data_IF_674347155654
#
_entry.id   IF_674347155654
#
_cell.length_a   1.000
_cell.length_b   1.000
_cell.length_c   1.000
_cell.angle_alpha   90.00
_cell.angle_beta   90.00
_cell.angle_gamma   90.00
#
_symmetry.space_group_name_H-M   'P 1'
#
loop_
_entity.id
_entity.type
_entity.pdbx_description
1 polymer ?
#
# COMPACT_ATOMS: atom_id res chain seq x y z
N UNK A 1 14.83 26.39 8.07
CA UNK A 1 13.93 26.43 6.85
C UNK A 1 12.06 26.32 7.41
N UNK A 2 11.56 26.98 6.94
CA UNK A 2 9.92 26.81 7.16
C UNK A 2 9.50 25.44 6.93
N UNK A 3 8.47 24.90 7.49
CA UNK A 3 7.82 23.72 7.09
C UNK A 3 7.00 23.53 5.95
N UNK A 4 6.80 22.52 4.56
CA UNK A 4 5.86 22.71 3.66
C UNK A 4 4.54 22.76 4.57
N UNK A 5 3.56 23.33 4.39
CA UNK A 5 2.12 22.91 4.88
C UNK A 5 1.02 22.36 3.83
N UNK A 6 0.95 21.45 3.84
CA UNK A 6 0.13 20.40 2.80
C UNK A 6 -1.42 19.98 2.83
N UNK A 7 -2.26 20.83 2.64
CA UNK A 7 -3.85 19.90 2.36
C UNK A 7 -4.03 18.58 2.02
N UNK A 8 -4.23 17.73 2.32
CA UNK A 8 -5.09 16.67 1.54
C UNK A 8 -6.38 16.57 1.57
N UNK A 9 -7.52 16.56 0.16
CA UNK A 9 -8.76 16.33 0.67
C UNK A 9 -9.70 15.17 0.14
N UNK A 10 -9.99 14.64 0.65
CA UNK A 10 -10.47 13.39 0.51
C UNK A 10 -12.25 13.12 1.34
N UNK A 11 -13.02 13.26 0.43
CA UNK A 11 -14.42 12.65 1.12
C UNK A 11 -15.21 11.29 0.49
N UNK A 12 -14.26 10.20 0.74
CA UNK A 12 -14.87 9.01 -0.32
C UNK A 12 -14.92 8.10 1.11
N UNK A 13 -15.49 6.84 0.66
CA UNK A 13 -15.28 5.69 1.86
C UNK A 13 -14.45 5.74 3.00
N UNK A 14 -14.42 5.02 3.47
CA UNK A 14 -13.68 4.32 4.59
C UNK A 14 -12.02 3.70 4.04
N UNK A 15 -12.12 2.29 2.82
CA UNK A 15 -11.81 1.98 2.16
C UNK A 15 -10.58 2.98 1.14
N UNK A 16 -11.02 3.91 0.81
CA UNK A 16 -10.68 4.97 -0.16
C UNK A 16 -9.67 5.92 0.86
N UNK A 17 -9.89 5.84 2.42
CA UNK A 17 -9.34 6.76 3.08
C UNK A 17 -8.05 5.87 3.58
N UNK A 18 -7.90 4.73 3.84
CA UNK A 18 -7.05 3.79 4.32
C UNK A 18 -6.29 3.61 2.55
N UNK A 19 -6.73 3.44 1.57
CA UNK A 19 -5.54 3.04 0.70
C UNK A 19 -4.69 4.20 0.33
N UNK A 20 -5.39 5.28 0.58
CA UNK A 20 -4.58 6.81 0.59
C UNK A 20 -3.18 7.20 1.43
N UNK A 21 -2.99 6.03 2.32
CA UNK A 21 -2.11 6.20 3.52
C UNK A 21 -0.50 6.13 2.82
N UNK A 22 -0.34 5.54 1.64
CA UNK A 22 0.79 5.55 0.88
C UNK A 22 1.41 6.53 0.16
N UNK A 23 0.55 7.47 0.11
CA UNK A 23 0.62 8.88 -0.61
C UNK A 23 0.82 9.74 0.12
N UNK A 24 -0.08 9.92 1.13
CA UNK A 24 -0.01 10.90 2.61
C UNK A 24 1.50 10.59 3.14
N UNK A 25 1.86 9.50 2.85
CA UNK A 25 3.48 9.43 3.55
C UNK A 25 4.39 9.93 2.65
N UNK A 26 4.14 9.16 1.23
CA UNK A 26 5.08 9.93 0.46
C UNK A 26 5.16 11.59 -0.03
N UNK A 27 3.95 11.63 0.25
CA UNK A 27 3.77 13.36 0.41
C UNK A 27 5.15 14.11 1.18
N UNK A 28 4.39 13.71 2.95
CA UNK A 28 5.57 13.87 3.72
C UNK A 28 7.10 14.46 3.42
N UNK A 29 7.85 13.01 2.90
CA UNK A 29 8.86 12.82 2.40
C UNK A 29 9.44 13.47 0.96
N UNK A 30 8.49 13.63 0.08
CA UNK A 30 8.87 14.80 -0.88
C UNK A 30 8.97 15.82 -0.69
N UNK A 31 8.58 16.80 0.57
CA UNK A 31 8.16 17.92 0.50
C UNK A 31 8.74 18.50 1.72
N UNK A 32 10.04 17.01 2.50
CA UNK A 32 10.65 17.40 4.00
C UNK A 32 11.24 18.82 3.71
N UNK A 33 11.40 19.73 4.80
CA UNK A 33 10.19 19.36 6.42
C UNK A 33 8.80 19.47 6.02
N UNK A 34 7.86 18.91 5.97
CA UNK A 34 6.31 19.06 6.08
C UNK A 34 5.49 18.61 7.05
N UNK A 35 4.35 19.42 7.02
CA UNK A 35 3.11 19.31 7.45
C UNK A 35 2.13 18.72 6.70
N UNK A 36 1.53 17.67 6.96
CA UNK A 36 0.44 17.18 6.25
C UNK A 36 -0.76 16.65 7.24
N UNK A 37 -1.59 17.78 6.39
CA UNK A 37 -3.02 17.46 7.12
C UNK A 37 -3.71 17.47 5.95
N UNK A 38 -4.67 16.11 6.88
CA UNK A 38 -5.64 15.23 5.81
C UNK A 38 -7.29 15.99 6.17
N UNK A 39 -8.20 16.46 4.98
CA UNK A 39 -9.35 16.77 5.80
C UNK A 39 -10.65 15.80 4.98
N UNK A 40 -11.38 15.20 5.84
CA UNK A 40 -12.38 14.39 5.43
C UNK A 40 -13.55 14.58 6.11
N UNK A 41 -14.81 13.50 5.86
CA UNK A 41 -15.57 13.25 6.25
C UNK A 41 -15.27 13.04 8.47
N UNK A 42 -16.38 13.64 8.98
CA UNK A 42 -15.94 13.51 10.44
C UNK A 42 -16.32 12.09 10.81
N UNK A 43 -17.00 10.94 10.08
CA UNK A 43 -17.28 9.50 10.26
C UNK A 43 -16.03 9.00 10.09
N UNK A 44 -15.13 9.37 9.53
CA UNK A 44 -14.06 9.02 9.09
C UNK A 44 -12.73 9.68 9.65
N UNK A 45 -12.50 10.75 10.03
CA UNK A 45 -11.72 11.00 11.20
C UNK A 45 -10.81 10.26 11.79
N UNK A 46 -11.43 9.40 12.57
CA UNK A 46 -10.72 8.39 13.55
C UNK A 46 -9.90 6.98 12.63
N UNK A 47 -9.85 6.99 11.59
CA UNK A 47 -8.64 6.11 10.93
C UNK A 47 -7.67 6.78 10.84
N UNK A 48 -7.71 7.65 10.91
CA UNK A 48 -6.11 8.27 10.44
C UNK A 48 -5.87 8.87 12.17
N UNK A 49 -6.60 9.08 12.97
CA UNK A 49 -6.15 10.13 13.87
C UNK A 49 -4.48 9.70 14.76
N UNK A 50 -3.90 8.15 14.58
CA UNK A 50 -3.24 7.92 15.19
C UNK A 50 -1.37 8.12 14.37
N UNK A 51 -2.00 8.73 12.94
CA UNK A 51 -1.13 8.18 12.14
C UNK A 51 0.02 8.96 11.98
N UNK A 52 1.61 8.96 12.61
CA UNK A 52 2.43 9.49 13.06
C UNK A 52 3.17 10.82 12.35
N UNK A 53 2.79 10.72 10.81
CA UNK A 53 3.16 11.91 9.85
C UNK A 53 1.93 13.02 9.63
N UNK A 54 0.71 12.82 10.13
CA UNK A 54 -0.42 13.43 10.23
C UNK A 54 -0.53 14.73 10.88
N UNK A 55 -0.89 15.78 10.85
CA UNK A 55 -0.98 16.76 11.90
C UNK A 55 -2.64 16.39 11.77
N UNK A 56 -3.30 17.06 13.27
CA UNK A 56 -4.53 16.95 13.35
C UNK A 56 -5.16 16.51 12.64
N UNK A 57 -6.49 15.90 12.33
CA UNK A 57 -7.74 15.71 11.03
C UNK A 57 -8.60 16.84 10.89
N UNK A 58 -8.40 17.19 10.01
CA UNK A 58 -9.20 18.76 9.65
C UNK A 58 -10.74 18.30 9.50
N UNK A 59 -11.37 18.31 10.41
CA UNK A 59 -13.18 17.57 9.66
C UNK A 59 -13.88 18.36 9.31
N UNK A 60 -14.23 18.30 7.98
CA UNK A 60 -14.96 19.20 7.00
C UNK A 60 -16.19 18.36 6.54
N UNK A 61 -17.27 18.89 6.12
CA UNK A 61 -18.54 18.33 5.94
C UNK A 61 -19.01 19.07 4.40
N UNK A 62 -19.32 18.54 3.59
CA UNK A 62 -19.35 18.39 2.04
C UNK A 62 -20.62 19.22 2.77
N UNK A 63 -21.28 20.66 2.02
CA UNK A 63 -22.45 21.66 1.58
C UNK A 63 -23.33 20.30 1.01
N UNK A 64 -24.40 20.80 0.86
CA UNK A 64 -26.00 19.86 -0.17
C UNK A 64 -25.51 20.61 -1.31
N UNK A 65 -25.23 21.65 -1.72
CA UNK A 65 -24.23 21.77 -3.07
C UNK A 65 -22.88 21.25 -3.89
N UNK A 66 -22.00 20.77 -2.54
CA UNK A 66 -20.92 19.94 -2.86
C UNK A 66 -21.20 18.64 -2.86
N UNK A 67 -22.23 18.27 -2.43
CA UNK A 67 -22.97 17.02 -2.81
C UNK A 67 -24.20 16.57 -4.17
N UNK A 68 -24.07 17.56 -5.21
CA UNK A 68 -24.60 17.72 -5.90
C UNK A 68 -23.99 17.55 -7.30
N UNK A 69 -22.71 18.27 -7.88
CA UNK A 69 -21.31 18.45 -8.42
C UNK A 69 -20.55 16.88 -8.90
N UNK A 70 -20.56 16.14 -9.92
CA UNK A 70 -20.02 14.96 -9.97
C UNK A 70 -18.68 14.97 -9.91
N UNK A 71 -18.12 14.38 -8.98
CA UNK A 71 -16.75 14.32 -8.97
C UNK A 71 -16.11 15.15 -7.70
N UNK A 72 -17.07 16.21 -7.26
CA UNK A 72 -17.20 16.80 -6.56
C UNK A 72 -15.69 18.16 -6.23
N UNK A 73 -15.66 19.06 -7.13
CA UNK A 73 -15.19 20.16 -6.79
C UNK A 73 -13.28 20.29 -7.45
N UNK A 74 -12.69 19.87 -8.35
CA UNK A 74 -11.82 20.23 -8.76
C UNK A 74 -11.83 21.87 -8.84
N UNK A 75 -12.88 22.74 -8.79
CA UNK A 75 -12.40 23.82 -8.45
C UNK A 75 -12.16 24.68 -7.49
N UNK A 76 -12.45 24.16 -5.96
CA UNK A 76 -11.85 23.82 -4.98
C UNK A 76 -10.39 25.00 -4.66
N UNK A 77 -11.16 26.28 -4.28
CA UNK A 77 -9.74 27.15 -4.20
C UNK A 77 -9.05 26.37 -3.27
N UNK A 78 -7.63 26.62 -3.10
CA UNK A 78 -6.53 26.80 -2.64
C UNK A 78 -6.90 27.04 -0.93
N UNK A 79 -6.88 26.56 -0.04
CA UNK A 79 -7.45 27.58 1.56
C UNK A 79 -6.30 28.26 1.85
N UNK A 80 -6.51 29.21 2.17
CA UNK A 80 -5.54 30.01 3.00
C UNK A 80 -4.29 29.32 3.65
N UNK A 81 -3.83 29.58 4.01
CA UNK A 81 -2.13 29.16 4.66
C UNK A 81 -1.53 27.94 4.49
N UNK A 82 -2.16 27.27 3.39
CA UNK A 82 -1.16 26.04 2.98
C UNK A 82 -0.53 26.36 1.32
N UNK A 83 0.81 25.65 1.74
CA UNK A 83 1.37 25.69 0.18
C UNK A 83 1.01 24.99 -0.49
N UNK A 84 0.69 23.45 -0.23
CA UNK A 84 0.13 22.71 -1.26
C UNK A 84 -1.44 22.36 -0.89
N UNK A 85 -2.19 22.39 -1.64
CA UNK A 85 -3.36 21.73 -1.83
C UNK A 85 -3.67 20.67 -2.39
N UNK A 86 -4.00 19.61 -2.46
CA UNK A 86 -4.35 18.44 -3.16
C UNK A 86 -6.19 17.91 -3.01
N UNK A 87 -7.06 17.90 -3.72
CA UNK A 87 -7.94 17.78 -3.87
C UNK A 87 -8.44 16.36 -4.61
N UNK A 88 -8.58 15.07 -3.61
CA UNK A 88 -8.32 13.58 -4.38
C UNK A 88 -9.76 13.28 -4.74
N UNK A 89 -10.67 13.67 -4.03
CA UNK A 89 -12.14 13.40 -3.90
C UNK A 89 -12.53 13.01 -5.08
N UNK A 90 -13.40 12.03 -5.77
CA UNK A 90 -13.72 11.36 -7.32
C UNK A 90 -12.31 10.55 -7.98
N UNK A 91 -11.25 10.83 -7.54
CA UNK A 91 -10.16 10.03 -8.20
C UNK A 91 -9.74 8.51 -8.57
N UNK A 92 -10.39 7.88 -7.60
CA UNK A 92 -10.47 6.48 -7.89
C UNK A 92 -11.62 5.86 -9.25
N UNK A 93 -12.89 6.88 -8.83
CA UNK A 93 -13.52 6.70 -9.99
C UNK A 93 -13.40 6.70 -10.73
N UNK A 94 -12.76 8.34 -11.44
CA UNK A 94 -12.10 8.81 -13.05
C UNK A 94 -11.43 7.94 -13.16
N UNK A 95 -10.46 6.93 -12.70
CA UNK A 95 -9.52 6.77 -13.01
C UNK A 95 -9.75 4.82 -13.18
N UNK A 96 -10.60 4.32 -13.87
CA UNK A 96 -11.19 3.22 -13.60
C UNK A 96 -10.19 1.88 -14.46
N UNK A 97 -9.81 0.69 -13.80
CA UNK A 97 -8.89 -0.30 -14.05
C UNK A 97 -7.44 0.23 -13.53
N UNK A 98 -7.40 1.39 -12.86
CA UNK A 98 -6.10 1.14 -11.76
C UNK A 98 -6.36 1.03 -10.30
N UNK A 99 -5.36 0.51 -9.37
CA UNK A 99 -5.80 0.78 -8.30
C UNK A 99 -5.68 1.89 -7.77
N UNK A 100 -6.48 1.75 -6.69
CA UNK A 100 -6.94 3.17 -5.73
C UNK A 100 -5.73 4.04 -5.34
N UNK A 101 -4.78 2.96 -4.68
CA UNK A 101 -3.48 3.86 -4.25
C UNK A 101 -2.92 4.47 -5.33
N UNK A 102 -2.68 3.77 -6.53
CA UNK A 102 -2.07 4.26 -7.94
C UNK A 102 -3.05 5.85 -8.17
N UNK A 103 -4.44 5.66 -8.25
CA UNK A 103 -5.39 7.10 -8.42
C UNK A 103 -4.96 7.64 -7.81
N UNK A 104 -4.95 7.49 -6.43
CA UNK A 104 -4.06 8.78 -5.17
C UNK A 104 -2.66 9.52 -5.55
N UNK A 105 -1.53 8.53 -6.19
CA UNK A 105 -0.54 8.87 -6.42
C UNK A 105 -0.40 9.81 -7.95
N UNK A 106 -1.28 9.32 -8.55
CA UNK A 106 -1.61 9.98 -9.77
C UNK A 106 -1.90 11.47 -9.48
N UNK A 107 -3.09 12.03 -8.52
CA UNK A 107 -3.96 12.74 -8.77
C UNK A 107 -2.83 13.95 -7.88
N UNK A 108 -1.54 13.32 -6.91
CA UNK A 108 -0.91 14.25 -6.05
C UNK A 108 0.73 14.27 -6.74
N UNK A 109 0.62 13.41 -7.96
CA UNK A 109 2.41 13.50 -8.81
C UNK A 109 2.67 12.70 -7.31
N UNK A 110 2.39 12.42 -6.37
CA UNK A 110 3.30 11.20 -5.36
C UNK A 110 3.70 9.87 -5.90
N UNK A 111 4.65 9.61 -5.74
CA UNK A 111 5.30 8.29 -5.86
C UNK A 111 5.31 7.41 -4.52
N UNK A 112 4.72 6.80 -4.10
CA UNK A 112 4.41 5.83 -2.76
C UNK A 112 5.12 4.71 -2.82
N UNK A 113 6.15 4.55 -1.87
CA UNK A 113 6.94 3.29 -1.70
C UNK A 113 6.47 1.85 -1.46
N UNK A 114 5.23 2.43 -1.44
CA UNK A 114 4.33 0.61 -1.18
C UNK A 114 2.70 0.65 -1.49
N UNK A 115 2.32 -0.02 -2.54
CA UNK A 115 0.86 -0.25 -2.53
C UNK A 115 0.26 -0.70 -1.29
N UNK A 116 0.47 -1.19 -0.66
CA UNK A 116 -0.16 -2.17 0.61
C UNK A 116 -0.47 -0.86 1.90
N UNK A 117 -1.28 -0.39 2.64
CA UNK A 117 -1.66 0.62 3.16
C UNK A 117 -1.09 -0.13 4.81
N UNK A 118 -0.24 0.87 5.60
CA UNK A 118 -0.39 0.95 6.46
C UNK A 118 -1.55 1.90 8.09
N UNK A 119 -2.32 0.92 8.67
CA UNK A 119 -2.94 1.37 9.83
C UNK A 119 -2.80 1.59 11.09
N UNK A 120 -2.73 2.90 11.77
CA UNK A 120 -2.22 2.85 13.01
C UNK A 120 -3.63 2.65 13.69
N UNK A 121 -3.79 2.03 14.89
CA UNK A 121 -4.52 1.81 15.94
C UNK A 121 -4.01 2.62 17.22
N UNK A 122 -4.95 3.11 18.18
CA UNK A 122 -5.00 3.62 19.49
C UNK A 122 -4.23 2.49 20.24
N UNK A 123 -2.47 3.79 20.43
CA UNK A 123 -2.00 2.78 21.87
C UNK A 123 -2.51 2.43 23.02
N UNK A 124 -3.08 3.41 23.69
CA UNK A 124 -4.07 3.12 24.62
C UNK A 124 -5.15 1.41 25.18
N UNK A 125 -5.42 1.12 23.55
CA UNK A 125 -6.35 0.38 23.59
C UNK A 125 -5.26 -1.53 23.31
N UNK A 126 -5.84 -2.10 24.39
CA UNK A 126 -5.31 -3.36 24.62
C UNK A 126 -6.20 -4.36 23.10
N UNK A 127 -5.61 -5.35 22.05
CA UNK A 127 -6.15 -5.30 21.02
C UNK A 127 -6.24 -7.09 21.45
N UNK A 128 -7.56 -7.48 21.33
CA UNK A 128 -7.83 -8.49 22.08
C UNK A 128 -7.86 -9.72 21.15
N UNK A 129 -6.80 -10.94 21.21
CA UNK A 129 -7.11 -12.12 20.30
C UNK A 129 -8.61 -12.38 19.82
N UNK A 130 -8.78 -12.82 18.70
CA UNK A 130 -9.93 -13.21 18.10
C UNK A 130 -9.10 -14.40 16.97
N UNK A 131 -10.33 -15.23 16.58
CA UNK A 131 -9.53 -16.34 15.61
C UNK A 131 -10.05 -15.96 14.39
N UNK A 132 -11.25 -15.94 13.98
CA UNK A 132 -11.68 -15.70 12.65
C UNK A 132 -12.51 -14.78 12.64
N UNK A 133 -12.47 -13.25 12.03
CA UNK A 133 -13.05 -12.09 12.01
C UNK A 133 -14.11 -12.47 10.56
N UNK A 134 -15.36 -12.05 10.20
CA UNK A 134 -15.94 -11.77 9.07
C UNK A 134 -16.81 -10.69 9.20
N UNK A 135 -16.37 -9.91 7.84
CA UNK A 135 -17.28 -8.88 7.63
C UNK A 135 -18.17 -9.03 7.13
N UNK A 136 -19.83 -8.78 7.46
CA UNK A 136 -21.17 -8.54 6.50
C UNK A 136 -21.54 -7.34 6.24
N UNK A 137 -21.06 -6.58 5.45
CA UNK A 137 -21.52 -4.83 5.52
C UNK A 137 -22.81 -4.58 5.48
N UNK A 138 -23.45 -3.23 6.29
CA UNK A 138 -24.98 -3.42 5.88
C UNK A 138 -25.26 -2.88 4.78
N UNK A 139 -26.69 -2.65 5.35
CA UNK A 139 -27.14 -2.88 3.42
C UNK A 139 -27.60 -1.18 3.69
N UNK A 140 -27.38 0.06 2.96
CA UNK A 140 -27.34 0.90 2.64
C UNK A 140 -27.52 1.24 1.20
N UNK A 141 -28.07 2.42 1.03
CA UNK A 141 -28.71 3.53 -0.41
C UNK A 141 -27.34 2.95 -1.39
N UNK A 142 -25.91 2.96 -0.76
CA UNK A 142 -24.55 3.36 -0.88
C UNK A 142 -23.60 1.84 -0.36
N UNK A 143 -24.63 0.70 -0.06
CA UNK A 143 -23.80 -0.25 0.12
C UNK A 143 -22.80 -0.92 -0.22
N UNK A 144 -22.06 -1.77 -0.08
CA UNK A 144 -20.82 -2.20 -1.21
C UNK A 144 -21.41 -3.06 -2.20
N UNK A 145 -21.11 -3.00 -3.34
CA UNK A 145 -21.81 -3.61 -4.55
C UNK A 145 -21.83 -4.95 -4.64
N UNK A 146 -21.14 -5.86 -3.44
CA UNK A 146 -21.13 -7.17 -3.09
C UNK A 146 -22.53 -7.42 -2.35
N UNK A 147 -23.65 -7.46 -3.45
CA UNK A 147 -24.64 -7.61 -2.98
C UNK A 147 -24.91 -9.19 -2.38
N UNK A 148 -24.15 -10.46 -3.23
CA UNK A 148 -24.58 -11.84 -2.93
C UNK A 148 -23.96 -11.88 -1.39
N UNK A 149 -22.52 -11.31 -1.04
CA UNK A 149 -21.83 -11.87 0.13
C UNK A 149 -23.05 -11.65 1.38
N UNK A 150 -23.91 -10.75 1.30
CA UNK A 150 -25.17 -10.48 2.55
C UNK A 150 -26.07 -11.81 2.32
N UNK A 151 -26.06 -12.24 1.67
CA UNK A 151 -27.25 -13.36 1.51
C UNK A 151 -27.03 -14.46 1.83
N UNK A 152 -25.53 -15.08 2.18
CA UNK A 152 -25.17 -16.31 2.22
C UNK A 152 -24.89 -16.96 3.57
N UNK A 153 -25.80 -16.17 4.79
CA UNK A 153 -25.24 -16.10 6.53
C UNK A 153 -23.54 -17.02 6.61
N UNK A 154 -22.73 -16.34 5.77
CA UNK A 154 -21.42 -16.87 5.73
C UNK A 154 -20.66 -17.22 7.26
N UNK A 155 -20.97 -16.41 8.37
CA UNK A 155 -20.38 -17.28 9.54
C UNK A 155 -20.77 -18.61 9.99
N UNK A 156 -22.42 -18.93 9.60
CA UNK A 156 -22.71 -20.03 10.04
C UNK A 156 -22.13 -21.13 8.74
N UNK A 157 -22.00 -20.44 7.50
CA UNK A 157 -21.43 -21.25 6.49
C UNK A 157 -20.07 -21.46 6.84
N UNK A 158 -19.44 -21.02 7.23
CA UNK A 158 -17.64 -21.03 7.48
C UNK A 158 -17.42 -22.08 9.01
N UNK A 159 -18.33 -21.93 9.82
CA UNK A 159 -18.94 -22.80 11.03
C UNK A 159 -18.76 -24.18 10.60
N UNK A 160 -19.89 -24.80 9.30
CA UNK A 160 -20.62 -25.59 9.37
C UNK A 160 -19.21 -26.18 8.24
N UNK A 161 -18.78 -25.49 8.03
CA UNK A 161 -17.60 -26.41 6.78
C UNK A 161 -16.39 -26.64 7.64
N UNK A 162 -15.61 -25.50 8.73
CA UNK A 162 -14.69 -26.56 9.67
C UNK A 162 -15.05 -27.27 10.33
N UNK A 163 -16.35 -27.25 10.60
CA UNK A 163 -16.96 -28.60 11.52
C UNK A 163 -16.77 -29.85 10.60
N UNK A 164 -17.48 -29.75 9.59
CA UNK A 164 -17.20 -30.83 8.57
C UNK A 164 -15.40 -31.04 8.53
N UNK A 165 -15.09 -30.41 7.79
CA UNK A 165 -13.04 -30.62 7.68
C UNK A 165 -12.71 -30.79 9.26
N UNK A 166 -13.32 -30.97 10.54
CA UNK A 166 -12.66 -31.66 11.55
C UNK A 166 -11.54 -30.56 12.08
N UNK A 167 -11.81 -29.23 10.93
CA UNK A 167 -10.23 -27.63 11.63
C UNK A 167 -11.13 -27.12 13.17
N UNK A 168 -10.50 -27.44 14.43
CA UNK A 168 -10.50 -26.55 15.15
C UNK A 168 -9.98 -25.16 15.56
N UNK A 169 -11.46 -24.10 15.59
CA UNK A 169 -11.47 -22.93 15.94
C UNK A 169 -11.58 -22.79 17.10
N UNK A 170 -11.63 -21.51 17.67
CA UNK A 170 -11.78 -21.21 19.14
C UNK A 170 -12.95 -19.83 18.80
N UNK A 171 -13.10 -18.91 18.17
CA UNK A 171 -14.26 -18.16 18.21
C UNK A 171 -14.12 -17.92 16.64
N UNK A 172 -15.49 -17.59 16.29
CA UNK A 172 -16.28 -16.84 14.83
C UNK A 172 -16.91 -15.41 15.45
N UNK A 173 -16.14 -14.21 14.78
CA UNK A 173 -16.88 -13.19 14.77
C UNK A 173 -17.63 -11.99 14.47
N UNK A 174 -18.60 -12.07 14.10
CA UNK A 174 -18.74 -11.22 12.80
C UNK A 174 -19.27 -9.85 13.10
N UNK A 175 -18.37 -8.54 12.08
CA UNK A 175 -18.88 -7.64 12.49
C UNK A 175 -19.69 -7.02 11.15
N UNK A 176 -20.59 -5.77 11.29
CA UNK A 176 -21.04 -4.92 10.18
C UNK A 176 -23.34 -5.18 10.51
N UNK A 177 -23.93 -5.74 9.39
CA UNK A 177 -25.20 -5.62 9.68
C UNK A 177 -25.60 -6.51 10.42
N UNK A 178 -25.32 -7.54 11.04
CA UNK A 178 -25.89 -8.69 11.64
C UNK A 178 -25.13 -8.78 12.89
N UNK A 179 -24.03 -7.93 13.11
CA UNK A 179 -23.37 -8.28 14.53
C UNK A 179 -24.19 -7.18 15.59
N UNK A 180 -24.19 -8.12 16.65
CA UNK A 180 -24.24 -7.01 17.46
C UNK A 180 -22.68 -5.70 18.08
N UNK A 181 -22.31 -5.64 17.36
CA UNK A 181 -21.31 -4.53 16.96
C UNK A 181 -21.70 -3.48 16.90
N UNK A 182 -22.18 -2.42 17.93
CA UNK A 182 -22.30 -1.07 17.61
C UNK A 182 -20.94 -0.28 17.82
N UNK A 183 -19.67 -0.58 17.61
CA UNK A 183 -18.13 -0.01 17.46
C UNK A 183 -18.16 0.52 16.67
N UNK A 184 -17.42 2.12 17.03
CA UNK A 184 -17.22 2.91 15.99
C UNK A 184 -15.63 1.98 14.38
N UNK A 185 -15.47 2.92 13.83
CA UNK A 185 -14.38 2.33 12.57
C UNK A 185 -13.10 1.98 13.90
N UNK A 186 -12.45 2.81 14.72
CA UNK A 186 -11.09 2.45 15.39
C UNK A 186 -11.68 0.90 15.93
N UNK A 187 -12.17 0.87 16.59
CA UNK A 187 -13.09 -0.39 17.28
C UNK A 187 -12.72 -1.90 16.36
N UNK A 188 -13.40 -1.40 15.32
CA UNK A 188 -13.73 -2.42 14.15
C UNK A 188 -12.27 -3.05 13.79
N UNK A 189 -11.54 -2.06 13.33
CA UNK A 189 -9.81 -2.21 13.03
C UNK A 189 -9.05 -3.13 14.27
N UNK A 190 -9.39 -2.89 15.50
CA UNK A 190 -8.95 -3.47 17.05
C UNK A 190 -9.41 -4.95 16.71
N UNK A 191 -10.69 -4.64 16.49
CA UNK A 191 -11.18 -6.06 16.34
C UNK A 191 -10.72 -6.96 15.24
N UNK A 192 -10.35 -6.40 14.12
CA UNK A 192 -10.07 -7.17 13.10
C UNK A 192 -8.09 -7.11 13.47
N UNK A 193 -7.48 -6.72 14.09
CA UNK A 193 -6.03 -6.38 14.12
C UNK A 193 -6.01 -7.97 15.02
N UNK A 194 -6.61 -8.19 16.11
CA UNK A 194 -6.75 -9.27 16.42
C UNK A 194 -7.11 -10.66 16.14
N UNK A 195 -7.69 -10.69 15.08
CA UNK A 195 -7.90 -11.73 14.10
C UNK A 195 -6.54 -12.69 13.88
N UNK A 196 -6.28 -13.54 13.60
CA UNK A 196 -5.59 -14.86 13.12
C UNK A 196 -6.09 -14.92 11.15
N UNK A 197 -7.55 -14.75 11.00
CA UNK A 197 -8.14 -15.02 9.39
C UNK A 197 -9.24 -13.63 9.35
N UNK A 198 -9.00 -12.70 8.96
CA UNK A 198 -9.89 -11.51 7.84
C UNK A 198 -10.96 -12.82 7.00
N UNK A 199 -11.84 -12.38 6.86
CA UNK A 199 -13.04 -12.37 5.78
C UNK A 199 -13.99 -11.89 5.44
N UNK A 200 -14.32 -11.31 3.82
CA UNK A 200 -15.14 -10.54 3.98
C UNK A 200 -15.32 -9.80 2.21
N UNK A 201 -16.04 -9.14 2.16
CA UNK A 201 -16.39 -8.18 0.29
C UNK A 201 -14.94 -7.26 0.52
N UNK A 202 -15.23 -6.98 -0.81
CA UNK A 202 -14.43 -5.57 -1.25
C UNK A 202 -14.92 -4.27 -0.30
N UNK A 203 -14.56 -4.12 0.76
CA UNK A 203 -15.45 -3.37 1.64
C UNK A 203 -14.50 -2.79 2.75
N UNK A 204 -14.71 -1.41 3.73
CA UNK A 204 -14.07 -1.21 4.76
C UNK A 204 -12.93 -2.15 5.59
N UNK A 205 -13.48 -3.44 6.14
CA UNK A 205 -12.82 -4.00 6.77
C UNK A 205 -12.04 -5.11 6.06
N UNK A 206 -11.82 -4.90 4.11
CA UNK A 206 -11.13 -5.84 3.89
C UNK A 206 -10.00 -4.73 3.87
N UNK A 207 -10.09 -3.51 3.22
CA UNK A 207 -8.60 -2.70 3.27
C UNK A 207 -8.43 -2.29 5.00
N UNK A 208 -9.08 -2.23 5.89
CA UNK A 208 -8.43 -2.47 7.56
C UNK A 208 -7.85 -3.73 7.67
N UNK A 209 -8.25 -4.69 7.42
CA UNK A 209 -7.36 -6.31 7.91
C UNK A 209 -6.03 -6.26 6.52
N UNK A 210 -6.02 -5.69 5.20
CA UNK A 210 -4.65 -6.05 4.57
C UNK A 210 -3.91 -4.22 5.07
N UNK A 211 -4.46 -3.39 5.94
CA UNK A 211 -3.77 -2.36 5.97
C UNK A 211 -2.87 -2.86 7.81
N UNK A 212 -3.37 -3.71 8.21
CA UNK A 212 -3.14 -4.12 9.70
C UNK A 212 -2.19 -5.24 9.01
N UNK A 213 -1.89 -5.93 8.41
CA UNK A 213 -1.24 -7.23 8.29
C UNK A 213 -1.32 -8.30 8.85
N UNK A 214 -3.37 -8.25 8.89
CA UNK A 214 -3.86 -10.00 8.83
C UNK A 214 -3.80 -10.39 7.66
N UNK A 215 -4.02 -11.83 7.97
CA UNK A 215 -4.30 -12.68 7.11
C UNK A 215 -5.78 -12.45 6.44
N UNK A 216 -5.78 -12.60 5.42
CA UNK A 216 -7.48 -12.43 4.67
C UNK A 216 -7.62 -12.99 3.27
N UNK A 217 -9.18 -13.07 3.04
CA UNK A 217 -10.15 -13.48 2.25
C UNK A 217 -10.73 -12.42 1.56
N UNK A 218 -10.29 -12.28 0.14
CA UNK A 218 -11.61 -11.02 0.15
C UNK A 218 -12.37 -11.76 -1.31
N UNK A 219 -13.93 -11.18 -1.36
CA UNK A 219 -14.28 -11.58 -2.12
C UNK A 219 -14.87 -10.22 -3.18
N UNK A 220 -14.72 -10.47 -4.69
CA UNK A 220 -14.83 -9.58 -5.47
C UNK A 220 -15.52 -9.46 -6.38
N UNK A 221 -16.21 -8.56 -7.35
CA UNK A 221 -17.35 -8.69 -8.05
C UNK A 221 -16.56 -8.63 -9.70
N UNK A 222 -17.30 -8.76 -10.58
CA UNK A 222 -16.98 -8.42 -12.18
C UNK A 222 -16.66 -6.89 -12.33
N UNK A 223 -17.15 -5.89 -11.29
CA UNK A 223 -16.87 -4.69 -11.58
C UNK A 223 -16.03 -4.18 -10.58
N UNK A 224 -15.10 -4.79 -10.09
CA UNK A 224 -14.19 -4.44 -8.87
C UNK A 224 -13.25 -5.77 -8.81
N UNK A 225 -12.63 -5.96 -9.79
CA UNK A 225 -11.71 -7.39 -9.89
C UNK A 225 -10.68 -7.31 -9.05
N UNK A 226 -10.20 -8.42 -8.35
CA UNK A 226 -9.09 -8.06 -7.41
C UNK A 226 -7.73 -7.28 -8.08
N UNK A 227 -7.58 -7.38 -9.37
CA UNK A 227 -6.53 -6.83 -10.10
C UNK A 227 -6.43 -5.01 -9.95
N UNK A 228 -7.62 -4.55 -9.65
CA UNK A 228 -7.54 -3.31 -9.21
C UNK A 228 -8.01 -3.14 -7.77
N UNK A 229 -8.09 -3.65 -6.96
CA UNK A 229 -8.65 -3.20 -5.26
C UNK A 229 -7.62 -4.65 -4.47
N UNK A 230 -7.06 -5.48 -4.84
CA UNK A 230 -6.37 -6.38 -4.08
C UNK A 230 -4.94 -5.86 -4.00
N UNK A 231 -4.47 -6.57 -2.84
CA UNK A 231 -2.95 -6.06 -2.36
C UNK A 231 -2.27 -7.38 -2.51
N UNK A 232 -0.61 -7.17 -2.63
CA UNK A 232 -0.05 -8.26 -2.46
C UNK A 232 -0.47 -9.49 -2.50
N UNK A 233 -0.47 -9.31 -1.23
CA UNK A 233 -1.15 -10.80 -0.02
C UNK A 233 -2.30 -10.88 -0.01
N UNK A 234 -3.00 -10.47 -0.78
CA UNK A 234 -4.65 -11.36 -0.72
C UNK A 234 -4.76 -12.34 -1.43
N UNK A 235 -5.63 -12.91 -0.68
CA UNK A 235 -6.51 -14.33 -1.02
C UNK A 235 -7.64 -13.90 -1.68
N UNK A 236 -8.28 -13.80 -2.73
CA UNK A 236 -8.55 -13.43 -3.85
C UNK A 236 -9.94 -14.50 -4.02
N UNK A 237 -11.11 -14.43 -3.76
CA UNK A 237 -12.37 -15.02 -4.95
C UNK A 237 -13.20 -14.46 -5.02
N UNK A 238 -14.20 -14.98 -6.25
CA UNK A 238 -15.45 -14.14 -6.89
C UNK A 238 -16.25 -14.44 -5.25
N UNK A 239 -17.30 -13.22 -5.68
CA UNK A 239 -18.43 -13.49 -4.17
C UNK A 239 -19.56 -14.55 -4.81
N UNK A 240 -19.23 -14.62 -5.97
CA UNK A 240 -20.58 -15.86 -6.41
C UNK A 240 -20.16 -17.05 -6.13
N UNK A 241 -18.56 -17.42 -5.43
CA UNK A 241 -18.21 -18.98 -5.67
C UNK A 241 -17.91 -18.81 -4.32
N UNK A 242 -18.65 -19.75 -3.59
CA UNK A 242 -18.97 -19.70 -1.95
C UNK A 242 -18.08 -20.91 -2.25
N UNK A 243 -17.59 -22.18 -2.88
CA UNK A 243 -17.38 -23.62 -2.86
C UNK A 243 -15.55 -23.05 -2.79
N UNK A 244 -15.09 -21.79 -3.22
CA UNK A 244 -13.78 -21.40 -3.93
C UNK A 244 -13.22 -20.80 -2.37
N UNK A 245 -14.50 -20.08 -1.64
CA UNK A 245 -14.21 -19.11 -0.86
C UNK A 245 -14.22 -19.80 0.49
N UNK A 246 -14.58 -21.33 0.62
CA UNK A 246 -14.92 -22.21 1.70
C UNK A 246 -13.65 -22.78 1.72
N UNK A 247 -13.05 -23.32 0.63
CA UNK A 247 -11.78 -24.11 0.15
C UNK A 247 -10.40 -23.31 0.84
N UNK A 248 -10.42 -21.67 0.27
CA UNK A 248 -9.44 -21.23 0.68
C UNK A 248 -9.18 -20.94 2.27
N UNK A 249 -10.33 -21.28 2.42
CA UNK A 249 -10.53 -20.55 4.51
C UNK A 249 -9.88 -21.95 5.39
N UNK A 250 -9.98 -23.17 4.81
CA UNK A 250 -9.50 -24.04 5.18
C UNK A 250 -8.01 -24.57 4.38
N UNK A 251 -7.66 -24.10 3.52
CA UNK A 251 -6.11 -23.49 3.18
C UNK A 251 -5.38 -22.42 3.96
N UNK A 252 -5.67 -21.83 4.24
CA UNK A 252 -5.28 -20.29 4.66
C UNK A 252 -5.32 -20.63 6.23
N UNK A 253 -6.36 -20.99 6.59
CA UNK A 253 -6.74 -20.94 8.57
C UNK A 253 -5.91 -22.29 9.51
N UNK A 254 -5.78 -23.78 7.89
CA UNK A 254 -5.12 -24.67 8.68
C UNK A 254 -3.27 -24.47 8.48
N UNK A 255 -2.78 -23.58 7.60
CA UNK A 255 -1.78 -23.59 7.45
C UNK A 255 -0.64 -23.03 8.78
N UNK A 256 0.30 -24.06 8.89
CA UNK A 256 0.86 -23.71 10.13
C UNK A 256 1.51 -22.01 10.13
N UNK A 257 1.19 -21.51 11.29
CA UNK A 257 1.60 -20.21 12.03
C UNK A 257 2.55 -19.66 10.93
N UNK A 258 2.58 -19.26 9.64
CA UNK A 258 3.16 -18.51 8.61
C UNK A 258 3.84 -17.71 9.56
N UNK A 259 5.19 -16.83 8.82
CA UNK A 259 6.01 -16.03 9.70
C UNK A 259 4.87 -14.50 9.85
N UNK A 260 4.17 -14.59 10.74
CA UNK A 260 3.56 -13.18 11.06
C UNK A 260 3.70 -12.30 10.25
N UNK A 261 3.02 -11.68 8.99
CA UNK A 261 2.77 -10.67 8.55
C UNK A 261 3.12 -9.61 9.19
N UNK A 262 4.16 -8.53 8.70
CA UNK A 262 4.72 -7.35 9.10
C UNK A 262 3.70 -6.57 9.74
N UNK A 263 3.72 -6.84 10.99
CA UNK A 263 2.82 -6.04 12.13
C UNK A 263 3.60 -5.02 12.34
N UNK A 264 3.15 -3.84 13.36
CA UNK A 264 3.50 -2.43 13.05
C UNK A 264 4.85 -2.40 13.81
N UNK A 265 5.20 -3.55 14.88
CA UNK A 265 6.68 -3.51 15.27
C UNK A 265 7.72 -2.90 13.97
N UNK A 266 7.92 -2.98 13.20
CA UNK A 266 8.39 -2.46 12.26
C UNK A 266 8.60 -1.00 11.93
N UNK A 267 7.37 -0.45 12.20
CA UNK A 267 7.43 1.17 12.29
C UNK A 267 8.53 1.63 12.99
N UNK A 268 8.88 1.37 14.30
CA UNK A 268 9.87 1.67 15.51
C UNK A 268 11.51 1.32 14.83
N UNK A 269 11.45 0.19 14.27
CA UNK A 269 12.74 0.18 13.40
C UNK A 269 13.04 0.98 12.39
N UNK A 270 12.13 1.51 12.05
CA UNK A 270 12.19 2.75 10.04
C UNK A 270 12.41 3.82 10.91
N UNK A 271 11.36 4.40 11.90
CA UNK A 271 11.36 5.68 12.52
C UNK A 271 12.78 6.04 13.09
N UNK A 272 13.37 5.27 13.96
CA UNK A 272 14.42 5.40 14.54
C UNK A 272 15.88 5.42 13.29
N UNK A 273 15.97 4.65 12.45
CA UNK A 273 16.72 4.57 11.31
C UNK A 273 16.06 5.39 10.25
N UNK A 274 15.66 6.77 9.52
CA UNK A 274 15.20 7.30 9.26
C UNK A 274 15.28 9.19 9.47
N UNK A 275 14.91 8.69 10.95
CA UNK A 275 15.42 10.39 11.63
C UNK A 275 16.68 10.25 11.88
N UNK A 276 17.37 11.19 11.25
CA UNK A 276 18.96 11.80 11.10
C UNK A 276 19.86 10.68 10.31
N UNK A 277 20.05 11.15 9.18
CA UNK A 277 21.17 10.15 8.31
C UNK A 277 20.56 9.05 7.28
N UNK A 278 20.19 9.61 6.00
CA UNK A 278 20.45 8.38 5.23
C UNK A 278 21.71 7.62 4.92
N UNK A 279 21.72 6.49 5.43
CA UNK A 279 22.72 5.71 5.09
C UNK A 279 22.87 5.20 3.62
N UNK A 280 22.95 5.09 2.83
CA UNK A 280 22.89 4.18 1.74
C UNK A 280 23.99 2.86 2.24
N UNK A 281 22.83 2.26 2.67
CA UNK A 281 23.37 0.59 2.22
C UNK A 281 24.10 -0.13 0.80
N UNK A 282 25.02 -0.04 0.91
CA UNK A 282 25.71 -1.08 -0.48
C UNK A 282 25.90 -2.04 0.58
N UNK A 283 24.91 -3.06 0.02
CA UNK A 283 25.46 -4.84 0.33
C UNK A 283 25.65 -5.30 -0.80
N UNK A 284 27.49 -5.81 -0.89
CA UNK A 284 28.16 -6.63 -1.77
C UNK A 284 27.78 -8.01 -1.26
N UNK A 285 26.84 -8.36 -2.03
CA UNK A 285 27.09 -10.16 -1.86
C UNK A 285 28.09 -10.31 -3.08
N UNK A 286 29.55 -10.96 -2.48
CA UNK A 286 30.21 -11.56 -3.51
C UNK A 286 29.55 -13.26 -3.81
N UNK A 287 28.89 -12.99 -4.91
CA UNK A 287 28.34 -14.87 -5.44
C UNK A 287 29.72 -15.03 -6.02
N UNK A 288 29.75 -16.92 -5.47
CA UNK A 288 30.91 -17.34 -5.90
C UNK A 288 31.17 -17.33 -7.42
N UNK A 289 30.18 -16.56 -8.32
CA UNK A 289 30.47 -17.13 -9.73
C UNK A 289 30.81 -15.89 -10.44
N UNK A 290 31.65 -15.02 -9.38
CA UNK A 290 32.28 -14.21 -10.49
C UNK A 290 31.27 -12.74 -11.05
N UNK A 291 30.30 -12.58 -9.87
CA UNK A 291 29.69 -11.15 -10.43
C UNK A 291 29.01 -10.80 -9.12
N UNK A 292 28.95 -9.15 -8.90
CA UNK A 292 29.20 -8.10 -8.06
C UNK A 292 27.07 -7.97 -8.11
N UNK A 293 26.76 -8.16 -7.02
CA UNK A 293 25.06 -7.64 -6.85
C UNK A 293 24.98 -6.49 -5.98
N UNK A 294 24.58 -5.67 -6.89
CA UNK A 294 24.72 -4.04 -6.26
C UNK A 294 22.86 -3.94 -6.16
N UNK A 295 22.81 -4.52 -4.51
CA UNK A 295 21.07 -3.20 -4.56
C UNK A 295 21.46 -2.18 -4.27
N UNK A 296 20.67 -1.31 -5.24
CA UNK A 296 20.38 -0.01 -4.65
C UNK A 296 18.95 0.70 -4.77
N UNK A 297 18.96 0.70 -3.28
CA UNK A 297 17.21 1.55 -3.14
C UNK A 297 17.51 3.10 -2.77
N UNK A 298 16.68 3.86 -3.39
CA UNK A 298 16.99 4.96 -3.54
C UNK A 298 16.27 6.03 -4.47
N UNK A 299 15.99 7.26 -4.01
CA UNK A 299 15.48 7.96 -5.10
C UNK A 299 16.90 8.57 -5.85
N UNK A 300 16.88 8.64 -7.65
CA UNK A 300 18.18 8.97 -8.37
C UNK A 300 18.39 10.49 -8.35
N UNK A 301 18.42 11.29 -7.36
CA UNK A 301 18.01 12.99 -7.96
C UNK A 301 19.28 13.52 -6.88
N UNK A 302 20.00 12.87 -6.26
CA UNK A 302 21.01 13.12 -5.90
C UNK A 302 22.48 13.39 -6.61
N UNK A 303 23.73 14.22 -6.84
CA UNK A 303 24.87 13.88 -7.48
C UNK A 303 25.61 12.90 -6.44
N UNK A 304 25.23 13.01 -5.17
CA UNK A 304 26.26 11.88 -4.48
C UNK A 304 25.92 10.27 -5.04
N UNK A 305 25.36 9.90 -5.48
CA UNK A 305 24.95 8.57 -6.06
C UNK A 305 25.69 8.44 -7.29
N UNK A 306 26.38 9.29 -8.20
CA UNK A 306 26.54 9.32 -9.17
C UNK A 306 27.94 9.53 -9.18
N UNK A 307 28.99 9.37 -7.82
CA UNK A 307 29.79 9.24 -7.42
C UNK A 307 30.10 8.11 -6.90
N UNK A 308 29.34 7.91 -6.14
CA UNK A 308 29.44 6.17 -5.51
C UNK A 308 29.20 5.06 -6.55
N UNK A 309 28.61 5.33 -7.45
CA UNK A 309 28.39 4.26 -8.74
C UNK A 309 29.78 4.56 -9.53
N UNK A 310 30.39 5.49 -9.67
CA UNK A 310 31.70 5.94 -10.25
C UNK A 310 32.70 5.25 -9.60
N UNK A 311 33.04 5.26 -8.02
CA UNK A 311 33.67 4.50 -6.77
C UNK A 311 33.75 3.01 -7.04
N UNK A 312 32.49 2.53 -7.54
CA UNK A 312 32.32 0.80 -7.47
C UNK A 312 32.60 0.55 -8.41
N UNK A 313 32.53 1.47 -9.91
CA UNK A 313 32.60 1.01 -11.20
C UNK A 313 34.10 0.62 -11.75
N UNK A 314 34.56 1.61 -10.81
CA UNK A 314 36.28 2.09 -10.73
C UNK A 314 36.78 0.88 -9.67
N UNK A 315 36.05 0.31 -8.96
CA UNK A 315 36.58 -1.07 -8.23
C UNK A 315 36.25 -2.68 -8.96
N UNK A 316 35.41 -2.48 -9.71
CA UNK A 316 34.94 -3.76 -10.41
C UNK A 316 36.29 -3.76 -11.22
N UNK A 317 37.39 -4.88 -11.11
CA UNK A 317 38.16 -5.80 -12.08
C UNK A 317 38.02 -6.57 -13.00
N UNK A 318 37.99 -6.25 -14.20
CA UNK A 318 37.87 -6.80 -15.12
C UNK A 318 36.71 -7.69 -15.70
N UNK A 319 35.60 -7.24 -15.70
CA UNK A 319 34.27 -8.15 -16.12
C UNK A 319 32.92 -8.49 -15.38
N UNK A 320 33.06 -7.97 -14.47
CA UNK A 320 31.58 -7.77 -13.47
C UNK A 320 30.83 -7.29 -13.85
N UNK A 321 29.48 -7.74 -13.97
CA UNK A 321 28.37 -7.49 -14.46
C UNK A 321 27.61 -6.91 -12.69
N UNK A 322 27.05 -5.70 -12.74
CA UNK A 322 26.07 -4.75 -12.02
C UNK A 322 24.68 -4.99 -12.44
N UNK A 323 24.12 -5.94 -11.47
CA UNK A 323 22.61 -5.97 -11.37
C UNK A 323 22.33 -4.47 -10.35
N UNK A 324 21.92 -3.90 -10.92
CA UNK A 324 20.66 -2.41 -10.71
C UNK A 324 19.18 -3.14 -10.79
N UNK A 325 18.43 -2.71 -9.11
CA UNK A 325 17.19 -2.95 -9.06
C UNK A 325 17.05 -1.90 -8.78
N UNK A 326 15.32 -0.99 -9.28
CA UNK A 326 14.78 0.13 -8.86
C UNK A 326 13.38 -0.82 -8.91
N UNK A 327 12.46 -0.05 -7.64
CA UNK A 327 11.39 -0.70 -7.13
C UNK A 327 10.15 0.61 -7.57
N UNK A 328 9.82 0.74 -8.96
CA UNK A 328 8.30 1.70 -9.32
C UNK A 328 8.75 3.19 -8.86
N UNK A 329 8.89 3.11 -10.63
CA UNK A 329 8.58 4.80 -11.02
C UNK A 329 8.72 4.51 -12.64
N UNK A 330 8.07 5.56 -13.16
CA UNK A 330 8.22 5.56 -15.12
C UNK A 330 9.88 5.58 -15.21
N UNK A 331 10.03 4.54 -15.50
CA UNK A 331 11.56 3.93 -15.47
C UNK A 331 11.93 3.75 -17.33
N UNK A 332 12.34 4.96 -17.84
CA UNK A 332 12.70 5.01 -19.19
C UNK A 332 14.27 4.19 -19.48
N UNK A 333 13.89 3.05 -20.14
CA UNK A 333 15.12 2.02 -20.24
C UNK A 333 16.30 3.07 -20.55
N UNK A 334 16.04 3.24 -21.87
CA UNK A 334 16.73 4.29 -22.78
C UNK A 334 17.56 5.28 -22.01
N UNK A 335 16.93 6.12 -21.24
CA UNK A 335 17.41 6.82 -20.17
C UNK A 335 18.66 6.68 -19.20
N UNK A 336 18.47 4.99 -18.16
CA UNK A 336 19.19 4.24 -17.82
C UNK A 336 20.60 3.93 -18.65
N UNK A 337 20.23 3.87 -19.47
CA UNK A 337 21.21 2.78 -20.74
C UNK A 337 22.04 4.23 -21.12
N UNK A 338 21.76 5.16 -21.72
CA UNK A 338 22.36 6.45 -21.75
C UNK A 338 23.29 6.83 -20.05
N UNK A 339 22.47 6.75 -19.00
CA UNK A 339 23.34 7.02 -17.80
C UNK A 339 24.76 6.36 -17.64
N UNK A 340 24.30 4.74 -17.88
CA UNK A 340 25.13 4.15 -17.43
C UNK A 340 26.27 4.10 -18.12
N UNK A 341 26.32 4.17 -19.28
CA UNK A 341 27.51 4.59 -20.48
C UNK A 341 27.89 5.90 -20.46
N UNK A 342 27.12 6.86 -20.22
CA UNK A 342 27.35 8.11 -20.37
C UNK A 342 28.46 8.23 -18.68
N UNK A 343 28.19 8.19 -17.80
CA UNK A 343 28.44 8.20 -16.55
C UNK A 343 29.35 7.20 -15.95
N UNK A 344 29.14 5.94 -15.97
CA UNK A 344 30.05 5.25 -15.11
C UNK A 344 30.79 3.72 -16.74
N UNK A 345 30.70 4.10 -17.74
CA UNK A 345 31.62 3.51 -18.77
C UNK A 345 30.95 2.18 -18.50
N UNK A 346 29.29 1.95 -18.23
CA UNK A 346 28.87 0.50 -18.58
C UNK A 346 27.80 0.42 -19.47
N UNK A 347 28.36 -0.58 -20.43
CA UNK A 347 27.08 -1.29 -21.72
C UNK A 347 26.36 -2.14 -21.03
N UNK A 348 24.92 -1.66 -21.08
CA UNK A 348 23.92 -2.27 -20.62
C UNK A 348 24.11 -3.63 -21.37
N UNK A 349 23.70 -5.34 -21.18
CA UNK A 349 24.15 -6.20 -21.91
C UNK A 349 22.79 -6.80 -21.67
N UNK A 350 21.82 -7.04 -20.57
CA UNK A 350 21.06 -7.59 -20.43
C UNK A 350 19.98 -6.36 -19.51
N UNK A 351 18.32 -6.42 -20.14
CA UNK A 351 17.43 -5.89 -19.79
C UNK A 351 16.17 -6.04 -19.56
N UNK A 352 15.87 -6.68 -18.80
CA UNK A 352 14.08 -7.13 -17.92
C UNK A 352 13.44 -5.82 -18.41
N UNK A 353 12.93 -5.96 -19.23
CA UNK A 353 11.72 -5.40 -19.63
C UNK A 353 9.95 -4.99 -18.79
N UNK A 354 10.19 -6.99 -18.74
CA UNK A 354 8.83 -6.75 -17.35
C UNK A 354 9.51 -7.01 -16.09
N UNK A 355 8.79 -5.97 -15.14
CA UNK A 355 9.20 -6.30 -13.88
C UNK A 355 8.58 -7.86 -13.42
N UNK A 356 9.54 -8.75 -12.30
CA UNK A 356 8.94 -9.66 -11.88
C UNK A 356 7.65 -9.41 -10.65
N UNK A 357 6.93 -10.05 -10.06
CA UNK A 357 6.03 -10.63 -9.35
C UNK A 357 5.73 -9.20 -8.40
N UNK A 358 6.94 -8.64 -7.92
CA UNK A 358 7.18 -7.72 -6.86
C UNK A 358 7.35 -6.66 -7.49
N UNK A 359 6.97 -5.95 -9.02
CA UNK A 359 7.91 -5.04 -9.99
C UNK A 359 9.40 -4.43 -9.90
N UNK A 360 9.65 -5.56 -10.06
CA UNK A 360 11.56 -5.34 -9.94
C UNK A 360 12.34 -4.77 -11.43
N UNK A 361 12.70 -4.64 -11.72
CA UNK A 361 13.31 -4.42 -12.95
C UNK A 361 15.09 -5.23 -13.16
N UNK A 362 15.41 -6.09 -13.64
CA UNK A 362 16.82 -6.57 -13.86
C UNK A 362 18.16 -5.69 -14.85
N UNK A 363 18.82 -5.29 -14.53
CA UNK A 363 19.77 -4.26 -15.69
C UNK A 363 20.77 -4.70 -15.63
N UNK A 364 21.42 -5.87 -16.13
CA UNK A 364 22.91 -6.45 -16.34
C UNK A 364 23.22 -5.17 -16.97
N UNK A 365 24.41 -4.67 -17.02
CA UNK A 365 25.63 -3.89 -17.30
C UNK A 365 26.95 -4.60 -17.12
N UNK A 366 27.75 -4.48 -17.96
CA UNK A 366 29.31 -4.58 -17.90
C UNK A 366 30.26 -3.57 -18.30
N UNK A 367 30.89 -3.38 -17.74
CA UNK A 367 32.31 -2.46 -17.81
C UNK A 367 32.68 -2.14 -19.62
N UNK A 368 32.75 -1.07 -20.23
CA UNK A 368 33.45 -1.10 -21.52
C UNK A 368 34.22 -0.17 -21.41
N UNK A 369 35.58 -0.36 -22.64
CA UNK A 369 36.54 0.44 -22.78
C UNK A 369 35.77 1.65 -23.33
N UNK A 370 35.94 2.49 -23.04
CA UNK A 370 35.42 3.95 -23.30
C UNK A 370 35.69 4.76 -24.64
N UNK A 371 34.96 5.15 -25.59
CA UNK A 371 35.31 5.04 -27.05
C UNK A 371 35.65 6.85 -26.82
N UNK A 372 37.22 6.68 -27.35
CA UNK A 372 38.36 8.14 -26.91
C UNK A 372 37.01 9.43 -27.44
N UNK A 373 36.13 9.23 -28.27
CA UNK A 373 35.29 10.61 -29.03
C UNK A 373 33.79 10.80 -28.81
N UNK A 374 33.53 10.63 -27.57
CA UNK A 374 32.05 11.51 -27.05
C UNK A 374 32.30 11.56 -26.00
N UNK A 375 32.52 13.91 -26.29
CA UNK A 375 32.06 14.70 -25.63
C UNK A 375 31.73 15.57 -26.05
#
# INVERSE_FOLDING_TARGET
MQSTKILVTRYGGAGDMIMMEPVLEALFYKYAPAEVYLRTHPDYADLHQFHPLLQPIVKGILTADQKALPGYASDEKKPQGFDRFYNTTGCVEMNRGIHGTDSFAFSTSAIPFRRTPVMYLDPDVEVQPRDIVIHTPKRGPNSPRNHDFRHYHIPDMVKNHLDKEGIKYESITAIGENSEYEGGLQEMAQTIAGAKLFIGPDSAGFHMAAALGVPHIAAFTSDFPAGIRAYPNTVSTRDTDLADLLQKISALYSAPEGPKSFGPDRVDLLSEKYAYGRTLELESEIGGGGYDLIRISGLLEHEDWRQRLWDYSERLSHGGTIFMYERHGSFDPLLLTKYLILTAGLQVTEYTATPDAYGHFFVAAQKVKRPRNLL
#
